data_IF_269661979212
#
_entry.id   IF_269661979212
#
_cell.length_a   1.000
_cell.length_b   1.000
_cell.length_c   1.000
_cell.angle_alpha   90.00
_cell.angle_beta   90.00
_cell.angle_gamma   90.00
#
_symmetry.space_group_name_H-M   'P 1'
#
loop_
_entity.id
_entity.type
_entity.pdbx_description
1 polymer ?
#
# COMPACT_ATOMS: atom_id res chain seq x y z
N UNK A 1 3.35 35.45 -16.03
CA UNK A 1 3.99 34.87 -17.03
C UNK A 1 5.24 34.24 -16.50
N UNK A 2 6.40 34.88 -15.33
CA UNK A 2 7.35 34.07 -15.23
C UNK A 2 7.36 32.40 -14.51
N UNK A 3 6.30 32.32 -13.72
CA UNK A 3 6.24 30.79 -12.77
C UNK A 3 6.17 29.86 -14.55
N UNK A 4 5.31 30.28 -15.81
CA UNK A 4 4.97 28.65 -16.27
C UNK A 4 6.19 28.69 -17.07
N UNK A 5 7.08 29.38 -17.47
CA UNK A 5 7.83 29.16 -17.97
C UNK A 5 9.26 28.24 -17.34
N UNK A 6 9.22 28.96 -16.00
CA UNK A 6 10.15 27.97 -15.17
C UNK A 6 9.86 26.87 -14.72
N UNK A 7 8.79 25.96 -14.51
CA UNK A 7 7.90 24.43 -14.35
C UNK A 7 7.85 23.79 -15.56
N UNK A 8 8.21 24.75 -16.86
CA UNK A 8 8.23 23.91 -18.30
C UNK A 8 9.63 23.30 -18.52
N UNK A 9 10.69 24.37 -18.16
CA UNK A 9 12.14 24.53 -18.13
C UNK A 9 12.69 23.24 -17.22
N UNK A 10 12.07 23.11 -16.20
CA UNK A 10 12.13 21.43 -14.99
C UNK A 10 11.87 20.52 -15.01
N UNK A 11 10.65 20.14 -16.55
CA UNK A 11 10.04 19.14 -16.73
C UNK A 11 11.01 18.35 -17.77
N UNK A 12 11.49 19.38 -18.38
CA UNK A 12 12.49 19.05 -19.85
C UNK A 12 13.67 18.76 -19.29
N UNK A 13 14.09 19.28 -17.94
CA UNK A 13 15.42 19.21 -17.60
C UNK A 13 15.44 17.36 -16.67
N UNK A 14 14.61 17.13 -16.47
CA UNK A 14 14.30 15.86 -15.29
C UNK A 14 14.31 14.09 -16.85
N UNK A 15 15.18 13.47 -16.77
CA UNK A 15 15.75 12.17 -17.27
C UNK A 15 14.55 11.51 -16.75
N UNK A 16 13.18 11.05 -17.08
CA UNK A 16 12.53 10.51 -16.56
C UNK A 16 12.97 8.59 -16.85
N UNK A 17 13.55 8.68 -17.40
CA UNK A 17 14.11 6.54 -17.66
C UNK A 17 15.31 6.37 -16.86
N UNK A 18 15.85 7.65 -16.66
CA UNK A 18 17.20 7.49 -15.30
C UNK A 18 16.05 7.58 -14.06
N UNK A 19 15.15 8.59 -13.44
CA UNK A 19 14.30 8.44 -12.81
C UNK A 19 13.78 7.04 -12.57
N UNK A 20 13.17 6.03 -13.24
CA UNK A 20 12.47 4.82 -13.65
C UNK A 20 13.64 3.67 -13.23
N UNK A 21 15.28 3.97 -13.74
CA UNK A 21 16.20 3.40 -13.55
C UNK A 21 16.25 2.75 -11.76
N UNK A 22 16.55 4.62 -11.68
CA UNK A 22 17.43 4.32 -10.14
C UNK A 22 16.08 3.66 -9.18
N UNK A 23 15.13 4.78 -8.98
CA UNK A 23 13.83 4.89 -8.27
C UNK A 23 12.90 3.46 -8.63
N UNK A 24 13.00 2.77 -9.82
CA UNK A 24 11.62 1.67 -9.67
C UNK A 24 12.09 0.45 -9.39
N UNK A 25 12.64 0.13 -9.04
CA UNK A 25 12.96 -1.40 -8.00
C UNK A 25 12.58 -0.91 -6.86
N UNK A 26 12.53 0.42 -6.20
CA UNK A 26 11.68 0.53 -4.84
C UNK A 26 10.96 0.59 -4.72
N UNK A 27 10.25 1.45 -5.55
CA UNK A 27 8.75 1.32 -6.17
C UNK A 27 8.05 0.41 -6.21
N UNK A 28 8.56 -0.83 -7.11
CA UNK A 28 7.80 -1.74 -7.54
C UNK A 28 8.16 -2.78 -6.14
N UNK A 29 9.57 -3.09 -5.60
CA UNK A 29 8.90 -3.70 -3.96
C UNK A 29 7.69 -2.95 -2.78
N UNK A 30 8.04 -1.34 -2.89
CA UNK A 30 6.71 -1.09 -2.20
C UNK A 30 5.52 -1.38 -2.43
N UNK A 31 4.86 -1.65 -3.87
CA UNK A 31 3.85 -2.02 -4.26
C UNK A 31 4.12 -3.12 -4.04
N UNK A 32 4.89 -4.16 -4.35
CA UNK A 32 4.56 -5.85 -4.50
C UNK A 32 4.44 -6.56 -2.95
N UNK A 33 4.97 -5.94 -1.94
CA UNK A 33 4.84 -6.09 -0.82
C UNK A 33 3.62 -5.73 -0.04
N UNK A 34 2.56 -5.42 -0.65
CA UNK A 34 0.85 -4.76 -0.24
C UNK A 34 0.21 -5.90 -1.26
N UNK A 35 0.48 -5.58 -2.50
CA UNK A 35 -0.51 -6.10 -3.49
C UNK A 35 -0.48 -7.92 -3.51
N UNK A 36 0.90 -8.23 -3.96
CA UNK A 36 1.38 -9.44 -3.61
C UNK A 36 0.58 -10.16 -4.88
N UNK A 37 0.36 -9.78 -6.37
CA UNK A 37 -0.28 -10.05 -7.75
C UNK A 37 0.39 -9.11 -9.00
N UNK A 38 1.16 -9.85 -9.63
CA UNK A 38 2.13 -9.18 -10.66
C UNK A 38 1.33 -8.09 -11.15
N UNK A 39 0.06 -8.41 -12.30
CA UNK A 39 -0.69 -7.93 -12.99
C UNK A 39 -0.69 -6.49 -12.43
N UNK A 40 -1.49 -6.42 -10.74
CA UNK A 40 -2.19 -5.71 -9.99
C UNK A 40 -0.92 -4.75 -9.87
N UNK A 41 0.37 -5.10 -9.09
CA UNK A 41 1.60 -4.74 -8.98
C UNK A 41 2.11 -3.92 -10.36
N UNK A 42 2.20 -4.24 -11.99
CA UNK A 42 2.16 -3.52 -12.97
C UNK A 42 1.41 -2.36 -13.17
N UNK A 43 -0.19 -2.55 -12.46
CA UNK A 43 -0.68 -1.46 -12.67
C UNK A 43 -0.26 -0.66 -12.12
N UNK A 44 -0.23 -0.70 -10.83
CA UNK A 44 0.09 0.04 -9.89
C UNK A 44 1.38 0.96 -10.10
N UNK A 45 2.07 0.42 -10.50
CA UNK A 45 3.38 1.07 -11.12
C UNK A 45 3.56 1.86 -11.90
N UNK A 46 2.75 2.01 -12.72
CA UNK A 46 2.61 2.57 -13.90
C UNK A 46 1.56 3.86 -13.60
N UNK A 47 0.45 3.39 -12.89
CA UNK A 47 -0.59 4.86 -11.94
C UNK A 47 0.68 5.62 -11.48
N UNK A 48 1.69 5.06 -10.10
CA UNK A 48 2.64 5.82 -9.57
C UNK A 48 3.80 6.66 -10.32
N UNK A 49 3.84 6.30 -11.23
CA UNK A 49 4.78 6.71 -12.34
C UNK A 49 4.11 8.16 -12.98
N UNK A 50 2.84 7.60 -13.61
CA UNK A 50 2.04 8.87 -14.55
C UNK A 50 1.56 10.11 -13.34
N UNK A 51 1.34 9.78 -12.33
CA UNK A 51 1.02 10.35 -11.02
C UNK A 51 1.95 11.05 -10.78
N UNK A 52 3.27 10.92 -10.44
CA UNK A 52 4.34 11.64 -10.09
C UNK A 52 4.68 12.45 -11.70
N UNK A 53 4.48 12.16 -12.71
CA UNK A 53 4.62 13.12 -13.80
C UNK A 53 3.56 14.20 -13.89
N UNK A 54 2.45 13.97 -13.20
CA UNK A 54 1.15 15.09 -13.67
C UNK A 54 1.55 16.08 -11.91
N UNK A 55 2.10 15.44 -10.99
CA UNK A 55 2.13 16.34 -10.21
C UNK A 55 3.63 17.08 -10.39
N UNK A 56 4.37 16.87 -11.05
CA UNK A 56 5.94 17.74 -11.91
C UNK A 56 5.11 18.70 -12.52
N UNK A 57 4.36 18.44 -13.12
CA UNK A 57 4.02 19.57 -14.11
C UNK A 57 2.95 20.76 -13.49
N UNK A 58 2.66 20.72 -12.29
CA UNK A 58 2.47 21.44 -11.62
C UNK A 58 3.13 21.77 -10.28
N UNK A 59 4.35 21.47 -9.95
CA UNK A 59 5.00 21.88 -8.66
C UNK A 59 6.44 21.55 -8.71
N UNK A 60 7.24 21.98 -8.55
CA UNK A 60 8.67 21.22 -7.98
C UNK A 60 8.57 20.69 -7.11
N UNK A 61 9.26 19.07 -7.83
CA UNK A 61 9.56 17.87 -6.36
C UNK A 61 10.52 17.99 -6.71
N UNK A 62 11.01 18.41 -4.96
CA UNK A 62 11.99 18.42 -3.81
C UNK A 62 12.61 17.03 -3.67
N UNK A 63 11.90 16.16 -3.84
CA UNK A 63 12.48 14.66 -3.25
C UNK A 63 11.75 13.45 -3.60
N UNK A 64 12.14 13.10 -4.95
CA UNK A 64 12.12 12.33 -5.79
C UNK A 64 11.35 10.89 -5.26
N UNK A 65 12.61 10.11 -4.24
CA UNK A 65 12.28 8.96 -3.88
C UNK A 65 11.14 8.44 -3.00
N UNK A 66 11.00 10.35 -1.80
CA UNK A 66 9.81 10.38 -0.83
C UNK A 66 8.46 10.13 -1.89
N UNK A 67 8.34 11.12 -2.60
CA UNK A 67 7.45 11.21 -3.72
C UNK A 67 6.52 10.05 -4.17
N UNK A 68 7.80 9.36 -4.57
CA UNK A 68 7.28 8.07 -5.24
C UNK A 68 7.44 6.88 -4.45
N UNK A 69 7.57 6.92 -3.21
CA UNK A 69 7.32 5.91 -2.19
C UNK A 69 5.98 6.18 -1.69
N UNK A 70 5.44 7.60 -1.22
CA UNK A 70 3.98 8.20 -0.81
C UNK A 70 3.08 7.54 -1.92
N UNK A 71 3.17 7.94 -3.41
CA UNK A 71 2.31 7.24 -4.58
C UNK A 71 2.23 5.94 -4.38
N UNK A 72 3.47 5.38 -4.36
CA UNK A 72 3.28 3.76 -4.75
C UNK A 72 2.53 3.34 -3.46
N UNK A 73 2.55 3.62 -2.22
CA UNK A 73 1.89 2.97 -0.97
C UNK A 73 0.65 3.43 -1.09
N UNK A 74 0.61 4.66 -1.73
CA UNK A 74 -1.18 5.02 -1.90
C UNK A 74 -1.88 3.91 -2.71
N UNK A 75 -1.61 4.08 -3.59
CA UNK A 75 -1.96 2.88 -4.94
C UNK A 75 -1.78 1.69 -4.16
N UNK A 76 -0.86 1.14 -3.82
CA UNK A 76 -1.05 -0.12 -3.07
C UNK A 76 -1.98 -0.60 -1.76
N UNK A 77 -2.51 0.43 -1.40
CA UNK A 77 -3.15 0.52 -0.09
C UNK A 77 -4.77 0.42 -0.81
N UNK A 78 -4.86 1.72 -2.27
CA UNK A 78 -6.06 1.78 -2.60
C UNK A 78 -6.54 0.41 -3.56
N UNK A 79 -5.43 -0.35 -4.29
CA UNK A 79 -5.63 -1.52 -5.04
C UNK A 79 -6.12 -2.64 -3.97
N UNK A 80 -5.70 -2.87 -2.89
CA UNK A 80 -5.89 -4.27 -1.49
C UNK A 80 -7.30 -3.81 -1.45
N UNK A 81 -7.92 -2.41 -0.96
CA UNK A 81 -9.27 -2.05 -0.91
C UNK A 81 -10.18 -2.37 -1.84
N UNK A 82 -9.78 -2.03 -3.10
CA UNK A 82 -10.60 -2.27 -4.10
C UNK A 82 -10.64 -3.78 -4.28
N UNK A 83 -10.06 -4.49 -4.28
CA UNK A 83 -9.49 -6.03 -4.32
C UNK A 83 -10.91 -6.73 -3.61
N UNK A 84 -10.73 -6.35 -2.22
CA UNK A 84 -11.55 -7.21 -1.06
C UNK A 84 -12.73 -6.28 -1.20
N UNK A 85 -13.42 -5.49 -1.53
CA UNK A 85 -14.42 -4.95 -1.68
C UNK A 85 -15.12 -5.62 -2.71
N UNK A 86 -14.46 -6.12 -3.61
CA UNK A 86 -15.17 -6.65 -5.20
C UNK A 86 -15.51 -8.01 -4.72
N UNK A 87 -14.20 -8.31 -4.28
CA UNK A 87 -14.68 -10.24 -3.73
C UNK A 87 -15.73 -10.54 -2.10
N UNK A 88 -15.67 -9.88 -1.39
CA UNK A 88 -16.91 -9.49 -0.72
C UNK A 88 -18.46 -9.14 -1.24
N UNK A 89 -18.59 -8.59 -2.65
CA UNK A 89 -19.34 -8.47 -3.74
C UNK A 89 -19.63 -9.82 -4.36
N UNK A 90 -18.64 -10.72 -4.72
CA UNK A 90 -18.35 -11.41 -5.61
C UNK A 90 -19.12 -13.10 -4.45
N UNK A 91 -18.62 -12.84 -3.36
CA UNK A 91 -19.17 -13.97 -2.35
C UNK A 91 -20.54 -14.25 -1.90
N UNK A 92 -21.01 -12.58 -2.27
CA UNK A 92 -22.64 -12.38 -2.25
C UNK A 92 -23.25 -13.20 -3.46
N UNK A 93 -22.29 -13.08 -4.58
CA UNK A 93 -22.98 -13.73 -5.82
C UNK A 93 -22.65 -14.89 -6.23
N UNK A 94 -21.75 -15.10 -6.14
CA UNK A 94 -20.65 -16.66 -6.08
C UNK A 94 -19.83 -17.61 -5.20
N UNK A 95 -20.62 -18.73 -4.76
CA UNK A 95 -19.81 -19.53 -3.85
C UNK A 95 -18.78 -20.61 -4.69
N UNK A 96 -18.15 -20.07 -5.58
CA UNK A 96 -17.05 -20.73 -6.45
C UNK A 96 -15.48 -19.69 -6.83
N UNK A 97 -14.59 -19.18 -6.44
CA UNK A 97 -13.33 -19.30 -6.69
C UNK A 97 -12.66 -18.94 -5.81
N UNK A 98 -11.92 -19.94 -5.39
CA UNK A 98 -10.46 -19.78 -4.67
C UNK A 98 -9.46 -19.44 -5.99
N UNK A 99 -8.91 -18.65 -5.57
CA UNK A 99 -7.64 -18.23 -6.94
C UNK A 99 -6.54 -19.27 -6.38
N UNK A 100 -6.36 -20.27 -6.44
CA UNK A 100 -5.39 -21.29 -5.57
C UNK A 100 -3.53 -20.85 -5.86
N UNK A 101 -3.44 -20.51 -4.38
CA UNK A 101 -1.76 -20.06 -4.05
C UNK A 101 -1.28 -21.24 -4.45
N UNK A 102 -0.20 -21.44 -5.18
CA UNK A 102 0.55 -22.60 -5.54
C UNK A 102 1.29 -22.65 -3.87
N UNK A 103 1.51 -23.99 -2.94
CA UNK A 103 1.49 -24.28 -1.71
C UNK A 103 3.09 -24.62 -1.91
N UNK A 104 3.26 -23.32 -1.37
CA UNK A 104 5.27 -23.41 -1.13
C UNK A 104 5.88 -24.18 0.17
N UNK A 105 6.80 -24.02 0.92
CA UNK A 105 7.42 -25.17 1.82
C UNK A 105 6.48 -24.51 2.59
N UNK A 106 6.12 -25.19 4.09
CA UNK A 106 5.43 -24.86 5.30
C UNK A 106 5.39 -23.13 5.50
N UNK A 107 6.61 -22.60 6.34
CA UNK A 107 7.16 -21.66 6.69
C UNK A 107 6.66 -20.50 5.76
N UNK A 108 6.61 -20.56 3.90
CA UNK A 108 6.38 -19.59 3.42
C UNK A 108 4.75 -19.75 3.37
N UNK A 109 4.20 -21.10 3.41
CA UNK A 109 2.97 -20.70 3.44
C UNK A 109 2.11 -19.85 4.60
N UNK A 110 3.02 -20.34 5.87
CA UNK A 110 2.55 -19.60 6.76
C UNK A 110 2.82 -17.56 6.72
N UNK A 111 3.49 -17.78 6.34
CA UNK A 111 3.90 -16.12 6.04
C UNK A 111 3.02 -15.26 4.87
N UNK A 112 2.56 -15.94 3.88
CA UNK A 112 1.31 -15.99 2.84
C UNK A 112 0.70 -15.50 3.78
N UNK A 113 -0.23 -16.44 4.82
CA UNK A 113 -1.42 -16.56 5.01
C UNK A 113 -1.43 -15.21 5.93
N UNK A 114 -0.44 -14.22 7.01
CA UNK A 114 -0.10 -13.78 7.75
C UNK A 114 -0.20 -12.59 6.79
N UNK A 115 0.62 -12.55 5.85
CA UNK A 115 0.34 -11.53 4.76
C UNK A 115 -1.04 -11.08 4.50
N UNK A 116 -1.84 -12.32 4.18
CA UNK A 116 -3.25 -12.14 3.88
C UNK A 116 -4.45 -11.84 4.43
N UNK A 117 -4.16 -11.73 5.99
CA UNK A 117 -4.78 -11.09 7.52
C UNK A 117 -4.46 -9.92 6.94
N UNK A 118 -3.07 -9.22 7.12
CA UNK A 118 -2.33 -8.16 7.07
C UNK A 118 -3.32 -7.30 6.04
N UNK A 119 -3.08 -7.94 4.52
CA UNK A 119 -3.73 -6.74 3.76
C UNK A 119 -5.65 -6.97 3.79
N UNK A 120 -5.90 -7.54 4.63
CA UNK A 120 -7.34 -8.14 4.72
C UNK A 120 -7.63 -6.31 6.30
N UNK A 121 -7.28 -6.54 7.38
CA UNK A 121 -7.02 -5.60 8.29
C UNK A 121 -7.00 -4.45 7.67
N UNK A 122 -5.93 -3.93 6.78
CA UNK A 122 -5.24 -2.95 6.36
C UNK A 122 -6.40 -2.27 5.42
N UNK A 123 -7.15 -3.33 4.97
CA UNK A 123 -8.60 -2.22 4.08
C UNK A 123 -9.76 -2.28 5.04
N UNK A 124 -9.77 -2.74 6.44
CA UNK A 124 -10.71 -2.25 7.27
C UNK A 124 -10.78 -0.89 7.63
N UNK A 125 -9.47 -0.62 7.88
CA UNK A 125 -8.94 0.64 8.57
C UNK A 125 -9.19 1.97 7.47
N UNK A 126 -9.47 3.56 7.77
CA UNK A 126 -9.18 4.46 6.80
C UNK A 126 -8.10 4.56 6.10
N UNK A 127 -8.39 4.75 5.09
CA UNK A 127 -6.90 4.61 3.82
C UNK A 127 -5.86 5.42 4.43
N UNK A 128 -5.83 6.90 4.94
CA UNK A 128 -4.80 7.73 4.88
C UNK A 128 -4.34 6.84 6.37
N UNK A 129 -5.01 6.49 7.32
CA UNK A 129 -4.08 5.66 8.35
C UNK A 129 -3.60 4.43 8.14
N UNK A 130 -4.09 3.25 6.78
CA UNK A 130 -3.52 2.49 6.10
C UNK A 130 -2.05 2.71 5.39
N UNK A 131 -2.24 3.82 4.81
CA UNK A 131 -0.96 4.35 3.88
C UNK A 131 -0.06 5.09 5.19
N UNK A 132 -0.16 5.95 6.36
CA UNK A 132 0.67 6.47 7.12
C UNK A 132 1.31 4.94 7.87
N UNK A 133 0.36 4.17 8.13
CA UNK A 133 0.86 2.93 9.05
C UNK A 133 2.65 2.41 8.02
N UNK A 134 1.91 1.93 6.57
CA UNK A 134 2.90 1.43 5.85
C UNK A 134 3.92 2.02 5.52
N UNK A 135 3.82 3.56 4.96
CA UNK A 135 5.00 4.55 5.14
C UNK A 135 6.49 4.20 6.41
N UNK A 136 5.05 4.05 7.56
CA UNK A 136 6.58 3.69 9.46
C UNK A 136 7.10 2.56 8.88
N UNK A 137 5.96 1.18 9.27
CA UNK A 137 6.17 0.10 9.40
C UNK A 137 7.12 -0.61 7.94
N UNK A 138 6.78 -0.87 6.49
CA UNK A 138 7.40 -0.83 5.54
C UNK A 138 8.42 -0.26 4.97
N UNK A 139 7.72 0.88 4.77
CA UNK A 139 8.74 2.11 4.31
C UNK A 139 9.90 3.07 5.43
N UNK A 140 9.78 2.74 6.63
CA UNK A 140 10.80 2.98 7.44
C UNK A 140 10.71 4.55 7.73
N UNK A 141 9.44 5.25 7.93
CA UNK A 141 9.89 6.38 7.61
C UNK A 141 9.34 6.93 8.87
N UNK A 142 10.44 8.12 9.44
CA UNK A 142 10.28 8.64 10.75
C UNK A 142 9.43 9.32 10.62
N UNK A 143 8.96 9.89 12.33
CA UNK A 143 7.06 10.46 12.66
C UNK A 143 8.00 11.94 12.07
N UNK A 144 9.02 12.36 12.18
CA UNK A 144 9.32 14.02 11.60
C UNK A 144 8.77 13.84 10.28
N UNK A 145 8.65 13.30 9.13
CA UNK A 145 8.58 13.29 7.76
C UNK A 145 7.46 12.78 7.57
N UNK A 146 6.67 12.18 8.46
CA UNK A 146 5.49 11.52 8.23
C UNK A 146 4.30 12.62 8.75
N UNK A 147 4.57 13.77 9.63
CA UNK A 147 3.89 14.95 10.61
C UNK A 147 4.28 16.07 9.12
N UNK A 148 5.29 15.66 8.51
CA UNK A 148 5.47 16.88 7.42
C UNK A 148 4.43 16.94 6.21
N UNK A 149 4.63 15.27 5.61
CA UNK A 149 3.70 14.83 4.71
C UNK A 149 2.74 14.69 4.75
N UNK A 150 1.64 14.58 5.64
CA UNK A 150 0.89 14.25 6.00
C UNK A 150 -0.24 16.05 6.80
N UNK A 151 1.03 16.81 7.05
CA UNK A 151 0.34 18.36 7.90
C UNK A 151 -0.30 18.04 9.33
N UNK A 152 0.88 17.12 9.71
CA UNK A 152 0.34 16.78 11.16
C UNK A 152 1.20 16.89 12.54
N UNK A 153 1.62 17.03 13.40
CA UNK A 153 2.44 17.07 14.77
C UNK A 153 2.85 15.87 14.94
N UNK A 154 3.58 15.85 14.74
CA UNK A 154 5.02 14.35 15.27
C UNK A 154 4.25 13.66 16.59
N UNK A 155 3.62 14.17 17.32
CA UNK A 155 2.56 13.84 18.58
C UNK A 155 1.10 12.90 17.78
N UNK A 156 0.34 13.69 16.98
CA UNK A 156 -0.78 13.52 16.29
C UNK A 156 0.04 11.93 15.24
N UNK A 157 0.78 11.70 14.92
CA UNK A 157 1.38 11.00 14.25
C UNK A 157 1.89 9.42 15.21
N UNK A 158 2.27 9.50 16.14
CA UNK A 158 2.38 8.78 17.48
C UNK A 158 1.33 8.44 18.00
N UNK A 159 0.40 9.26 18.29
CA UNK A 159 -1.16 8.71 18.64
C UNK A 159 -1.45 7.93 17.65
N UNK A 160 -2.08 8.13 16.43
CA UNK A 160 -2.67 7.64 14.80
C UNK A 160 -1.61 6.50 14.92
N UNK A 161 -0.66 6.28 14.70
CA UNK A 161 0.48 4.67 14.57
C UNK A 161 0.22 4.06 15.61
N UNK A 162 -0.09 4.34 17.06
CA UNK A 162 -0.66 3.83 18.18
C UNK A 162 -1.82 2.67 17.96
N UNK A 163 -2.70 3.94 17.36
CA UNK A 163 -4.39 3.73 17.73
C UNK A 163 -4.43 2.38 16.25
N UNK A 164 -3.86 2.97 15.24
CA UNK A 164 -3.95 1.99 14.18
C UNK A 164 -3.74 0.86 14.33
N UNK A 165 -2.22 0.43 15.10
CA UNK A 165 -1.39 -1.00 15.73
C UNK A 165 -2.61 -1.94 16.22
N UNK A 166 -3.29 -0.93 17.07
CA UNK A 166 -3.96 -1.41 18.17
C UNK A 166 -5.51 -2.32 17.37
N UNK A 167 -6.11 -1.33 16.33
CA UNK A 167 -7.13 -1.63 15.75
C UNK A 167 -6.93 -3.26 14.82
N UNK A 168 -5.85 -2.84 14.30
CA UNK A 168 -4.80 -3.72 13.58
C UNK A 168 -5.07 -5.09 14.32
N UNK A 169 -4.70 -5.29 14.95
CA UNK A 169 -4.55 -6.00 16.64
C UNK A 169 -5.66 -6.81 16.65
N UNK A 170 -6.61 -6.02 16.93
CA UNK A 170 -7.56 -6.21 17.35
C UNK A 170 -8.57 -7.40 16.18
N UNK A 171 -8.78 -6.88 14.72
CA UNK A 171 -8.80 -7.34 13.92
C UNK A 171 -8.50 -8.37 13.00
N UNK A 172 -6.92 -9.10 13.70
CA UNK A 172 -6.25 -9.64 13.23
C UNK A 172 -6.46 -11.32 14.64
N UNK A 173 -6.68 -10.64 15.87
CA UNK A 173 -7.55 -11.42 16.60
C UNK A 173 -8.57 -12.22 16.25
N UNK A 174 -9.30 -11.26 15.89
CA UNK A 174 -11.24 -12.00 15.66
C UNK A 174 -10.91 -12.82 14.28
N UNK A 175 -10.14 -12.30 13.52
CA UNK A 175 -10.32 -12.94 12.40
C UNK A 175 -9.46 -14.60 12.25
N UNK A 176 -8.42 -15.13 13.35
CA UNK A 176 -7.65 -15.98 13.91
C UNK A 176 -9.04 -16.51 14.98
N UNK A 177 -9.88 -16.34 15.77
CA UNK A 177 -10.88 -16.60 16.61
C UNK A 177 -12.27 -17.42 15.35
N UNK A 178 -12.21 -16.86 14.23
CA UNK A 178 -13.52 -17.13 13.15
C UNK A 178 -12.31 -18.37 12.61
N UNK A 179 -11.45 -18.42 12.06
CA UNK A 179 -10.72 -19.33 11.31
C UNK A 179 -10.87 -20.78 12.77
N UNK A 180 -10.41 -20.40 13.12
CA UNK A 180 -10.31 -21.81 14.37
C UNK A 180 -12.14 -22.37 14.90
N UNK A 181 -12.82 -21.43 14.67
CA UNK A 181 -14.39 -21.47 14.99
C UNK A 181 -14.78 -22.31 13.57
N UNK A 182 -14.42 -22.05 12.35
CA UNK A 182 -14.98 -22.99 11.20
C UNK A 182 -14.12 -24.29 11.43
N UNK A 183 -12.66 -24.10 11.29
CA UNK A 183 -12.08 -25.59 11.99
C UNK A 183 -12.56 -26.76 12.61
N UNK A 184 -13.05 -26.14 13.78
CA UNK A 184 -14.13 -27.42 14.57
C UNK A 184 -15.35 -27.73 14.05
N UNK A 185 -15.96 -27.01 12.84
CA UNK A 185 -16.82 -27.35 12.32
C UNK A 185 -16.91 -28.07 11.07
N UNK A 186 -16.05 -28.79 10.61
CA UNK A 186 -16.16 -29.43 9.83
C UNK A 186 -16.03 -30.69 10.39
N UNK A 187 -17.73 -31.63 10.02
CA UNK A 187 -17.79 -32.74 10.17
C UNK A 187 -16.66 -33.88 9.39
N UNK A 188 -16.28 -34.74 9.91
CA UNK A 188 -15.36 -36.39 9.97
C UNK A 188 -16.14 -36.63 8.61
#
# INVERSE_FOLDING_TARGET
MLARNFLETWCEMLDWDELVRREGTAVWRTIYRLVRNQADADECFQETFVAALELSNRQPVRNWPALLQCLATSRAVDRVRKKLRRTKKEEISDLARAETMQPGPAQQAEAAERATKLRWALAQIPARQAEIFCLHELGGWKYEALAERFAMTVNAVGVLLHRTRKKLQDLLSLQGALSESLLKQRPA
#
